data_IF_210397663334
#
_entry.id   IF_210397663334
#
_cell.length_a   1.000
_cell.length_b   1.000
_cell.length_c   1.000
_cell.angle_alpha   90.00
_cell.angle_beta   90.00
_cell.angle_gamma   90.00
#
_symmetry.space_group_name_H-M   'P 1'
#
loop_
_entity.id
_entity.type
_entity.pdbx_description
1 polymer ?
#
# COMPACT_ATOMS: atom_id res chain seq x y z
N UNK A 1 2.95 -18.35 -12.99
CA UNK A 1 3.27 -17.15 -13.72
C UNK A 1 3.88 -15.89 -12.84
N UNK A 2 4.91 -15.33 -12.91
CA UNK A 2 5.37 -13.98 -11.88
C UNK A 2 4.75 -13.05 -12.11
N UNK A 3 3.23 -12.46 -11.14
CA UNK A 3 3.10 -11.23 -11.35
C UNK A 3 4.15 -9.84 -11.86
N UNK A 4 4.01 -8.83 -12.85
CA UNK A 4 4.93 -8.26 -12.90
C UNK A 4 4.72 -7.06 -12.32
N UNK A 5 4.83 -6.87 -10.94
CA UNK A 5 4.23 -5.59 -10.64
C UNK A 5 5.23 -4.98 -9.78
N UNK A 6 5.04 -3.40 -10.31
CA UNK A 6 6.34 -2.49 -9.34
C UNK A 6 5.54 -1.80 -8.29
N UNK A 7 6.20 -1.71 -6.92
CA UNK A 7 5.71 -1.21 -6.17
C UNK A 7 6.48 -0.11 -5.54
N UNK A 8 5.06 0.95 -5.61
CA UNK A 8 6.03 2.66 -5.28
C UNK A 8 5.62 2.68 -3.83
N UNK A 9 6.27 3.52 -3.04
CA UNK A 9 5.99 4.10 -1.42
C UNK A 9 6.01 5.44 -2.01
N UNK A 10 4.91 6.29 -1.13
CA UNK A 10 5.00 7.84 -1.66
C UNK A 10 4.39 8.41 -0.16
N UNK A 11 5.51 8.35 0.81
CA UNK A 11 5.50 8.81 2.04
C UNK A 11 4.40 10.63 2.00
N UNK A 12 4.94 11.26 1.37
CA UNK A 12 4.67 12.86 1.27
C UNK A 12 2.92 12.92 0.51
N UNK A 13 2.28 12.27 0.58
CA UNK A 13 1.11 11.93 -0.02
C UNK A 13 -0.16 12.44 1.13
N UNK A 14 -1.01 13.45 0.81
CA UNK A 14 -2.10 14.24 1.73
C UNK A 14 -1.54 14.18 3.28
N UNK A 15 -0.77 15.05 3.40
CA UNK A 15 -0.75 15.65 4.88
C UNK A 15 0.84 14.72 5.09
N UNK A 16 1.57 14.01 4.30
CA UNK A 16 2.31 12.71 5.21
C UNK A 16 1.48 11.83 5.77
N UNK A 17 0.34 11.55 4.89
CA UNK A 17 -0.56 10.58 5.82
C UNK A 17 0.19 9.03 4.81
N UNK A 18 0.54 9.48 3.80
CA UNK A 18 1.52 8.53 3.12
C UNK A 18 0.19 7.92 2.24
N UNK A 19 1.01 6.80 0.99
CA UNK A 19 0.56 5.89 0.30
C UNK A 19 1.21 4.89 -0.52
N UNK A 20 0.76 4.18 -0.82
CA UNK A 20 1.19 3.04 -1.86
C UNK A 20 0.34 2.81 -3.68
N UNK A 21 1.45 2.59 -4.38
CA UNK A 21 0.98 2.51 -5.85
C UNK A 21 1.54 0.91 -6.34
N UNK A 22 0.71 0.55 -6.96
CA UNK A 22 0.96 -0.79 -7.61
C UNK A 22 1.05 -0.51 -9.21
N UNK A 23 2.07 -0.76 -9.60
CA UNK A 23 1.76 -0.94 -11.49
C UNK A 23 2.29 -2.30 -11.87
N UNK A 24 1.15 -2.60 -12.75
CA UNK A 24 0.81 -3.57 -12.87
C UNK A 24 1.24 -3.42 -14.50
N UNK A 25 2.89 -4.49 -15.08
CA UNK A 25 3.03 -4.13 -16.14
C UNK A 25 2.48 -4.95 -17.25
N UNK A 26 1.80 -5.85 -17.01
CA UNK A 26 1.30 -6.42 -17.69
C UNK A 26 0.02 -5.85 -18.66
N UNK A 27 -0.98 -5.31 -17.64
CA UNK A 27 -1.78 -4.50 -17.92
C UNK A 27 -1.99 -2.95 -17.85
N UNK A 28 -0.55 -2.92 -17.54
CA UNK A 28 -0.21 -0.98 -17.55
C UNK A 28 -1.14 -0.12 -16.59
N UNK A 29 -2.00 -0.89 -15.89
CA UNK A 29 -2.80 -0.61 -15.02
C UNK A 29 -2.00 0.20 -13.29
N UNK A 30 -2.22 0.86 -12.98
CA UNK A 30 -2.55 1.43 -11.60
C UNK A 30 -3.37 1.60 -10.26
N UNK A 31 -3.08 0.47 -9.70
CA UNK A 31 -3.77 1.00 -8.53
C UNK A 31 -3.40 1.52 -7.22
N UNK A 32 -3.76 2.55 -6.65
CA UNK A 32 -3.54 3.27 -5.57
C UNK A 32 -4.07 2.86 -3.94
N UNK A 33 -3.45 3.36 -2.63
CA UNK A 33 -3.85 3.26 -1.14
C UNK A 33 -4.56 5.22 -1.08
N UNK A 34 -5.62 5.21 -1.33
CA UNK A 34 -6.42 5.85 -1.07
C UNK A 34 -7.03 6.33 0.13
N UNK A 35 -7.07 6.72 0.70
CA UNK A 35 -7.10 6.40 2.77
C UNK A 35 -8.56 7.19 2.17
N UNK A 36 -10.03 6.89 1.90
CA UNK A 36 -10.81 7.19 1.43
C UNK A 36 -11.99 7.99 2.53
N UNK A 37 -11.25 9.04 3.42
CA UNK A 37 -11.71 9.29 4.57
C UNK A 37 -11.87 9.41 6.08
N UNK A 38 -11.94 7.37 5.67
CA UNK A 38 -11.71 6.70 6.91
C UNK A 38 -11.05 7.26 7.96
N UNK A 39 -10.06 7.82 8.00
CA UNK A 39 -9.34 8.12 9.09
C UNK A 39 -8.00 6.76 9.47
N UNK A 40 -8.06 5.66 8.43
CA UNK A 40 -7.73 4.34 8.79
C UNK A 40 -6.21 4.70 9.34
N UNK A 41 -5.54 5.70 8.32
CA UNK A 41 -4.41 6.43 8.47
C UNK A 41 -4.22 7.97 8.65
N UNK A 42 -3.28 8.10 9.95
CA UNK A 42 -3.68 9.46 10.21
C UNK A 42 -2.32 10.24 9.96
N UNK A 43 -2.33 11.59 9.44
CA UNK A 43 -1.47 12.51 9.12
C UNK A 43 -0.39 12.32 9.36
N UNK A 44 1.10 12.53 8.76
CA UNK A 44 2.20 12.71 9.51
C UNK A 44 2.79 11.17 9.46
N UNK A 45 1.69 9.92 9.26
CA UNK A 45 2.20 8.57 9.45
C UNK A 45 3.29 8.27 8.41
N UNK A 46 3.75 8.68 7.21
CA UNK A 46 4.18 8.46 6.46
C UNK A 46 4.37 7.40 5.33
N UNK A 47 3.11 6.90 5.46
CA UNK A 47 2.97 5.65 4.91
C UNK A 47 3.47 5.24 3.24
N UNK A 48 4.07 4.01 3.34
CA UNK A 48 4.82 3.98 1.60
C UNK A 48 6.69 4.41 2.21
N UNK A 49 6.54 4.41 3.47
CA UNK A 49 8.68 4.86 3.68
C UNK A 49 9.15 3.25 3.53
N UNK A 50 8.17 2.45 3.47
CA UNK A 50 9.13 1.14 3.21
C UNK A 50 8.05 0.03 2.22
N UNK A 51 8.24 -0.36 1.24
CA UNK A 51 7.21 -1.12 0.61
C UNK A 51 7.90 -2.74 0.40
N UNK A 52 6.89 -3.66 0.17
CA UNK A 52 7.33 -4.96 -0.24
C UNK A 52 5.86 -5.50 -0.57
N UNK A 53 5.97 -7.22 -1.13
CA UNK A 53 5.14 -7.87 -1.63
C UNK A 53 5.19 -9.25 -1.39
N UNK A 54 4.08 -10.03 -1.32
CA UNK A 54 4.31 -11.90 -0.67
C UNK A 54 2.54 -12.16 -0.88
N UNK A 55 2.76 -13.41 -0.78
CA UNK A 55 1.42 -14.47 -0.69
C UNK A 55 1.50 -14.52 0.95
N UNK A 56 0.69 -13.89 1.27
CA UNK A 56 -0.07 -13.63 2.57
C UNK A 56 -1.70 -14.06 2.76
N UNK A 57 -2.18 -14.07 1.94
CA UNK A 57 -3.77 -14.60 2.12
C UNK A 57 -3.82 -16.61 1.52
N UNK A 58 -3.17 -16.26 0.13
CA UNK A 58 -3.09 -17.35 -0.47
C UNK A 58 -2.21 -17.42 -1.41
N UNK A 59 -1.74 -18.60 -1.88
CA UNK A 59 -0.61 -18.74 -2.47
C UNK A 59 -0.57 -18.58 -3.96
N UNK A 60 -2.18 -18.26 -4.71
CA UNK A 60 -2.85 -17.59 -5.70
C UNK A 60 -2.83 -15.82 -5.34
N UNK A 61 -2.78 -15.36 -4.83
CA UNK A 61 -2.87 -14.02 -4.58
C UNK A 61 -1.47 -13.21 -4.44
N UNK A 62 -1.45 -11.71 -4.30
CA UNK A 62 -0.33 -10.99 -3.87
C UNK A 62 -0.61 -9.79 -3.52
N UNK A 63 -0.10 -9.53 -2.21
CA UNK A 63 -0.72 -8.88 -1.14
C UNK A 63 0.69 -7.74 -0.94
N UNK A 64 0.59 -6.50 -0.88
CA UNK A 64 1.19 -5.37 -0.98
C UNK A 64 1.84 -5.18 0.32
N UNK A 65 2.89 -4.90 1.16
CA UNK A 65 2.96 -4.69 2.51
C UNK A 65 3.53 -2.76 2.80
N UNK A 66 2.76 -2.00 3.24
CA UNK A 66 3.37 -0.54 3.30
C UNK A 66 3.94 -0.46 4.57
N UNK A 67 4.64 0.33 5.09
CA UNK A 67 5.99 0.53 6.28
C UNK A 67 5.43 1.80 6.49
N UNK A 68 4.13 2.20 7.72
CA UNK A 68 3.93 3.77 8.28
C UNK A 68 4.59 3.94 9.45
N UNK A 69 5.71 4.29 9.97
CA UNK A 69 7.28 4.31 10.93
C UNK A 69 6.73 5.51 11.73
N UNK A 70 5.61 6.57 11.35
CA UNK A 70 5.37 7.86 12.43
C UNK A 70 3.90 7.35 12.89
N UNK A 71 3.08 6.65 12.29
CA UNK A 71 1.92 6.09 12.63
C UNK A 71 1.77 6.10 14.57
N UNK A 72 1.27 7.39 14.71
CA UNK A 72 0.75 7.33 16.19
C UNK A 72 1.78 7.34 16.91
N UNK A 73 3.02 7.80 16.50
CA UNK A 73 4.47 8.32 17.35
C UNK A 73 5.25 6.69 17.78
N UNK A 74 4.79 5.12 17.14
CA UNK A 74 4.85 4.01 17.08
C UNK A 74 5.09 2.95 16.00
N UNK A 75 4.86 3.53 14.87
CA UNK A 75 5.14 3.23 13.64
C UNK A 75 3.41 1.52 13.00
N UNK A 76 3.57 1.53 11.99
CA UNK A 76 2.30 0.67 11.79
C UNK A 76 2.99 0.07 10.31
N UNK A 77 2.52 -1.32 10.42
CA UNK A 77 2.85 -2.22 8.84
C UNK A 77 0.73 -1.88 8.37
N UNK A 78 1.18 -1.67 7.02
CA UNK A 78 -0.42 -2.35 6.94
C UNK A 78 0.25 -3.39 5.58
N UNK A 79 -1.18 -4.26 5.58
CA UNK A 79 -0.89 -5.61 4.39
C UNK A 79 -2.42 -4.60 3.44
N UNK A 80 -2.49 -4.80 2.25
CA UNK A 80 -3.01 -4.69 0.93
C UNK A 80 -3.27 -5.55 0.32
N UNK A 81 -4.56 -5.82 -0.03
CA UNK A 81 -5.18 -6.38 -1.07
C UNK A 81 -5.05 -5.78 -2.60
N UNK A 82 -4.47 -6.02 -3.63
CA UNK A 82 -4.70 -5.30 -5.23
C UNK A 82 -5.91 -5.47 -5.74
N UNK A 83 -7.52 -4.39 -5.93
CA UNK A 83 -8.06 -4.91 -6.36
C UNK A 83 -8.73 -3.51 -7.35
N UNK A 84 -8.51 -4.02 -8.91
CA UNK A 84 -8.53 -3.56 -9.79
C UNK A 84 -7.71 -2.25 -9.61
N UNK A 85 -8.31 -0.94 -9.88
CA UNK A 85 -7.75 0.28 -9.46
C UNK A 85 -6.92 0.77 -8.45
N UNK A 86 -7.74 -0.03 -7.10
CA UNK A 86 -7.47 0.37 -5.41
C UNK A 86 -6.43 -0.69 -4.98
N UNK A 87 -6.02 -0.37 -4.34
CA UNK A 87 -5.58 -0.82 -2.54
C UNK A 87 -6.59 -1.02 -1.56
N UNK A 88 -6.87 -2.27 -0.97
CA UNK A 88 -7.84 -2.29 0.03
C UNK A 88 -6.86 -2.80 1.50
N UNK A 89 -6.99 -2.17 2.78
CA UNK A 89 -6.14 -2.38 3.68
C UNK A 89 -6.88 -3.85 4.24
N UNK A 90 -6.44 -4.75 4.40
CA UNK A 90 -6.93 -6.19 4.99
C UNK A 90 -6.03 -6.79 6.49
N UNK A 91 -4.49 -5.95 6.91
CA UNK A 91 -4.57 -5.45 8.30
C UNK A 91 -3.67 -4.21 8.13
#
# INVERSE_FOLDING_TARGET
>A
MTEDLIIFGAPGTSYWTGSVLVYNMTSRGISVYLDDDTGVVSFGSYLGYSVGAGHFLSPSSVEVVGGAPQYNQRGKVFIFSVNNEKLQVVS
#
